data_IF_212098269188
#
_entry.id   IF_212098269188
#
_cell.length_a   1.000
_cell.length_b   1.000
_cell.length_c   1.000
_cell.angle_alpha   90.00
_cell.angle_beta   90.00
_cell.angle_gamma   90.00
#
_symmetry.space_group_name_H-M   'P 1'
#
loop_
_entity.id
_entity.type
_entity.pdbx_description
1 polymer ?
#
# COMPACT_ATOMS: atom_id res chain seq x y z
N UNK A 1 25.21 -37.32 -34.75
CA UNK A 1 24.24 -36.55 -35.48
C UNK A 1 23.21 -35.86 -34.21
N UNK A 2 23.41 -34.41 -34.29
CA UNK A 2 22.33 -33.53 -33.36
C UNK A 2 21.54 -33.49 -33.75
N UNK A 3 20.10 -33.98 -32.98
CA UNK A 3 18.90 -33.44 -33.58
C UNK A 3 18.25 -32.08 -33.16
N UNK A 4 18.04 -31.59 -33.82
CA UNK A 4 17.60 -30.17 -33.64
C UNK A 4 16.56 -30.22 -32.18
N UNK A 5 16.38 -29.22 -31.18
CA UNK A 5 15.01 -29.55 -30.25
C UNK A 5 14.06 -29.44 -31.02
N UNK A 6 12.81 -30.10 -30.51
CA UNK A 6 11.29 -29.94 -31.26
C UNK A 6 11.15 -28.08 -31.24
N UNK A 7 10.54 -27.92 -32.39
CA UNK A 7 10.00 -26.51 -32.41
C UNK A 7 9.43 -25.85 -31.19
N UNK A 8 8.49 -26.69 -30.79
CA UNK A 8 8.09 -26.68 -29.32
C UNK A 8 8.67 -26.16 -28.04
N UNK A 9 9.70 -27.42 -27.72
CA UNK A 9 11.04 -26.45 -27.02
C UNK A 9 11.07 -25.08 -27.13
N UNK A 10 11.61 -24.83 -28.28
CA UNK A 10 12.22 -24.04 -28.81
C UNK A 10 11.16 -22.24 -28.79
N UNK A 11 9.64 -22.33 -28.22
CA UNK A 11 8.73 -21.51 -28.36
C UNK A 11 8.22 -21.37 -27.21
N UNK A 12 7.97 -22.93 -26.61
CA UNK A 12 7.12 -23.14 -25.15
C UNK A 12 8.45 -22.84 -23.84
N UNK A 13 9.49 -23.15 -24.10
CA UNK A 13 10.33 -22.20 -23.30
C UNK A 13 10.66 -21.22 -22.62
N UNK A 14 10.72 -20.00 -23.74
CA UNK A 14 10.82 -18.96 -23.74
C UNK A 14 9.41 -18.19 -23.31
N UNK A 15 8.76 -18.93 -23.85
CA UNK A 15 7.22 -17.96 -22.94
C UNK A 15 6.89 -18.28 -21.93
N UNK A 16 7.15 -20.14 -21.11
CA UNK A 16 6.71 -20.07 -19.72
C UNK A 16 8.10 -19.75 -18.53
N UNK A 17 9.10 -19.25 -19.40
CA UNK A 17 10.00 -18.58 -18.86
C UNK A 17 10.11 -16.92 -18.53
N UNK A 18 9.21 -16.10 -19.49
CA UNK A 18 8.43 -14.89 -19.28
C UNK A 18 7.41 -15.12 -18.40
N UNK A 19 6.28 -15.68 -18.19
CA UNK A 19 5.08 -16.11 -17.58
C UNK A 19 5.74 -16.15 -16.21
N UNK A 20 6.43 -16.75 -15.91
CA UNK A 20 7.01 -17.55 -14.46
C UNK A 20 7.78 -15.75 -14.23
N UNK A 21 8.58 -15.41 -14.91
CA UNK A 21 9.00 -14.20 -14.56
C UNK A 21 8.33 -13.30 -14.03
N UNK A 22 7.13 -12.87 -14.93
CA UNK A 22 5.91 -11.62 -14.77
C UNK A 22 5.16 -11.91 -13.78
N UNK A 23 4.96 -13.44 -13.43
CA UNK A 23 4.20 -13.58 -12.16
C UNK A 23 4.80 -13.28 -10.83
N UNK A 24 6.25 -13.65 -10.64
CA UNK A 24 7.05 -13.63 -9.63
C UNK A 24 7.02 -12.11 -9.66
N UNK A 25 7.47 -11.12 -10.52
CA UNK A 25 7.64 -9.71 -10.39
C UNK A 25 5.80 -9.56 -9.80
N UNK A 26 5.03 -9.81 -10.49
CA UNK A 26 3.51 -9.56 -9.67
C UNK A 26 3.09 -9.88 -8.60
N UNK A 27 3.97 -10.81 -8.32
CA UNK A 27 4.00 -11.75 -6.88
C UNK A 27 4.61 -10.22 -5.98
N UNK A 28 5.49 -10.36 -5.94
CA UNK A 28 6.77 -9.83 -5.22
C UNK A 28 6.06 -7.98 -5.04
N UNK A 29 5.31 -7.64 -5.70
CA UNK A 29 4.99 -5.83 -5.71
C UNK A 29 3.03 -6.36 -4.89
N UNK A 30 2.62 -7.36 -4.91
CA UNK A 30 1.64 -7.68 -4.26
C UNK A 30 1.90 -7.71 -2.73
N UNK A 31 3.11 -8.84 -2.21
CA UNK A 31 3.58 -9.08 -1.04
C UNK A 31 3.94 -7.38 -0.84
N UNK A 32 4.31 -6.78 -1.20
CA UNK A 32 5.55 -5.25 -1.18
C UNK A 32 4.33 -4.46 -0.65
N UNK A 33 2.96 -4.84 -1.65
CA UNK A 33 1.82 -3.57 -1.42
C UNK A 33 1.40 -3.79 -0.26
N UNK A 34 0.91 -5.30 -0.17
CA UNK A 34 0.10 -5.52 0.97
C UNK A 34 1.38 -4.98 2.38
N UNK A 35 2.38 -5.01 2.44
CA UNK A 35 3.30 -4.37 3.33
C UNK A 35 3.16 -2.76 3.53
N UNK A 36 2.82 -1.86 2.40
CA UNK A 36 3.03 -1.02 2.65
C UNK A 36 1.22 -0.23 2.79
N UNK A 37 0.24 -1.10 2.27
CA UNK A 37 -1.27 -0.80 2.57
C UNK A 37 -1.63 -0.69 3.85
N UNK A 38 -0.57 -1.76 4.39
CA UNK A 38 -1.30 -2.10 6.27
C UNK A 38 -0.44 -0.43 7.21
N UNK A 39 0.21 0.63 6.20
CA UNK A 39 0.80 1.38 7.09
C UNK A 39 -0.37 2.71 6.91
N UNK A 40 -1.15 2.68 6.12
CA UNK A 40 -2.40 3.46 5.99
C UNK A 40 -3.03 3.24 7.08
N UNK A 41 -2.54 3.98 7.90
CA UNK A 41 -3.25 3.65 9.71
C UNK A 41 -4.68 5.07 9.24
N UNK A 42 -5.60 4.04 9.49
CA UNK A 42 -7.38 5.03 9.32
C UNK A 42 -6.86 5.89 10.28
N UNK A 43 -7.26 7.39 9.27
CA UNK A 43 -6.97 8.27 9.36
C UNK A 43 -8.11 8.60 11.44
N UNK A 44 -7.38 8.50 12.06
CA UNK A 44 -8.29 9.32 13.62
C UNK A 44 -8.77 10.57 13.22
N UNK A 45 -10.19 10.05 13.77
CA UNK A 45 -11.34 11.97 13.63
C UNK A 45 -10.84 12.46 14.96
N UNK A 46 -10.66 13.70 14.55
CA UNK A 46 -10.34 14.21 15.79
C UNK A 46 -11.52 15.49 15.89
N UNK A 47 -12.09 16.47 16.70
CA UNK A 47 -13.25 17.19 17.13
C UNK A 47 -12.55 18.28 17.66
N UNK A 48 -12.21 19.99 17.44
CA UNK A 48 -11.64 20.52 18.00
C UNK A 48 -12.54 20.97 19.02
N UNK A 49 -12.53 21.39 20.13
CA UNK A 49 -12.93 21.73 21.41
C UNK A 49 -13.39 23.32 21.20
N UNK A 50 -12.25 24.06 20.50
CA UNK A 50 -12.54 25.49 20.77
C UNK A 50 -13.45 26.00 19.61
N UNK A 51 -13.30 25.54 17.97
CA UNK A 51 -14.18 25.65 16.96
C UNK A 51 -14.97 24.99 16.15
N UNK A 52 -15.13 23.77 17.17
CA UNK A 52 -15.81 22.74 16.69
C UNK A 52 -15.76 22.47 15.20
N UNK A 53 -14.79 22.50 14.60
CA UNK A 53 -14.31 21.64 13.59
C UNK A 53 -14.02 20.13 13.34
N UNK A 54 -14.41 19.59 12.91
CA UNK A 54 -13.93 18.04 12.56
C UNK A 54 -13.38 17.86 11.59
N UNK A 55 -11.80 17.01 11.86
CA UNK A 55 -11.30 16.82 10.62
C UNK A 55 -10.39 15.43 11.16
N UNK A 56 -9.64 15.06 10.03
CA UNK A 56 -9.22 13.82 9.86
C UNK A 56 -7.55 13.98 9.96
N UNK A 57 -7.46 13.11 10.37
CA UNK A 57 -5.69 13.10 10.66
C UNK A 57 -5.26 12.05 10.70
N UNK A 58 -3.78 12.15 9.82
CA UNK A 58 -3.35 10.33 9.77
C UNK A 58 -2.26 10.38 10.21
N UNK A 59 -1.52 11.78 11.64
CA UNK A 59 -0.13 11.39 12.10
C UNK A 59 -0.08 10.58 13.37
N UNK A 60 0.06 9.72 13.58
CA UNK A 60 0.61 8.84 14.70
C UNK A 60 0.75 9.37 16.15
N UNK A 61 0.73 10.69 15.84
CA UNK A 61 0.54 11.66 17.41
C UNK A 61 -0.73 11.26 17.97
N UNK A 62 -0.68 10.94 19.29
CA UNK A 62 -2.23 11.54 20.38
C UNK A 62 -2.91 12.49 20.53
N UNK A 63 -2.21 13.20 20.02
CA UNK A 63 -2.95 15.06 19.45
C UNK A 63 -2.30 15.87 18.53
N UNK A 64 -3.25 16.81 17.95
CA UNK A 64 -2.61 17.54 16.56
C UNK A 64 -3.41 18.82 16.88
N UNK A 65 -2.83 19.71 16.59
CA UNK A 65 -2.98 21.28 16.29
C UNK A 65 -4.41 21.38 15.26
N UNK A 66 -5.32 22.20 15.94
CA UNK A 66 -6.66 22.51 15.03
C UNK A 66 -6.06 23.41 13.42
N UNK A 67 -6.43 22.70 12.75
CA UNK A 67 -5.63 23.28 11.13
C UNK A 67 -6.52 24.74 10.93
N UNK A 68 -7.53 25.20 11.76
CA UNK A 68 -8.45 26.25 11.73
C UNK A 68 -8.36 27.47 12.92
N UNK A 69 -7.92 26.60 14.08
CA UNK A 69 -7.67 27.58 15.06
C UNK A 69 -6.24 27.52 15.53
N UNK A 70 -5.53 26.64 15.67
CA UNK A 70 -4.10 26.25 15.52
C UNK A 70 -4.06 25.84 17.43
N UNK A 71 -6.03 25.12 17.97
CA UNK A 71 -5.76 24.78 19.36
C UNK A 71 -5.77 22.91 19.38
N UNK A 72 -4.44 22.84 20.00
CA UNK A 72 -4.44 20.84 20.18
C UNK A 72 -5.57 21.12 20.77
N UNK A 73 -5.90 19.51 20.03
CA UNK A 73 -6.40 18.41 20.21
C UNK A 73 -6.63 16.83 20.25
N UNK A 74 -6.84 16.00 21.30
CA UNK A 74 -6.71 14.63 21.04
C UNK A 74 -7.79 14.60 20.19
N UNK A 75 -7.03 12.68 19.36
CA UNK A 75 -8.17 12.17 18.94
C UNK A 75 -9.61 11.67 19.68
N UNK A 76 -10.87 11.56 18.96
CA UNK A 76 -11.83 11.02 19.93
C UNK A 76 -12.04 9.47 19.93
N UNK A 77 -11.54 9.72 21.18
CA UNK A 77 -12.19 7.85 21.49
C UNK A 77 -13.28 7.82 21.23
N UNK A 78 -13.25 6.55 21.13
CA UNK A 78 -14.99 5.48 21.34
C UNK A 78 -15.03 4.94 22.81
#
# INVERSE_FOLDING_TARGET
>A
MNQLPPVEVLFLWPLIVHLMLLFLIWFFYDLRKRGVEKKRVEGKIYRCSACNLVYVDNHDLPGTDCPRCGHYNEAVRR
#
